data_IF_078454569680
#
_entry.id   IF_078454569680
#
_cell.length_a   1.000
_cell.length_b   1.000
_cell.length_c   1.000
_cell.angle_alpha   90.00
_cell.angle_beta   90.00
_cell.angle_gamma   90.00
#
_symmetry.space_group_name_H-M   'P 1'
#
loop_
_entity.id
_entity.type
_entity.pdbx_description
1 polymer ?
#
# COMPACT_ATOMS: atom_id res chain seq x y z
N UNK A 1 41.01 9.80 49.52
CA UNK A 1 39.77 8.98 48.61
C UNK A 1 38.32 9.90 48.66
N UNK A 2 38.53 10.38 46.75
CA UNK A 2 37.82 11.09 45.97
C UNK A 2 36.32 10.34 45.46
N UNK A 3 35.52 10.48 45.95
CA UNK A 3 34.25 10.34 45.77
C UNK A 3 33.36 10.87 44.48
N UNK A 4 33.83 10.57 43.32
CA UNK A 4 33.48 11.07 41.95
C UNK A 4 31.82 10.60 41.63
N UNK A 5 30.85 11.22 42.05
CA UNK A 5 29.14 11.54 41.40
C UNK A 5 28.85 11.24 40.01
N UNK A 6 28.73 9.76 39.96
CA UNK A 6 27.93 9.61 38.51
C UNK A 6 26.73 10.74 38.23
N UNK A 7 27.02 11.57 37.33
CA UNK A 7 25.83 12.05 36.80
C UNK A 7 24.64 10.92 36.05
N UNK A 8 23.44 11.31 35.92
CA UNK A 8 22.63 10.60 35.23
C UNK A 8 22.72 10.94 33.70
N UNK A 9 22.62 10.28 32.51
CA UNK A 9 22.97 9.73 31.42
C UNK A 9 21.30 10.64 31.03
N UNK A 10 21.14 11.34 30.58
CA UNK A 10 19.77 12.07 29.66
C UNK A 10 19.74 11.69 28.79
N UNK A 11 19.00 10.44 28.63
CA UNK A 11 18.84 10.60 27.62
C UNK A 11 18.15 10.76 26.26
N UNK A 12 19.06 11.54 25.79
CA UNK A 12 17.93 12.21 23.68
C UNK A 12 17.08 11.38 24.15
N UNK A 13 15.61 11.69 24.07
CA UNK A 13 14.54 11.02 22.91
C UNK A 13 14.53 11.63 21.77
N UNK A 14 15.32 10.57 20.68
CA UNK A 14 15.19 10.34 19.11
C UNK A 14 14.03 11.23 19.06
N UNK A 15 14.08 12.46 18.35
CA UNK A 15 13.65 12.74 17.59
C UNK A 15 13.15 11.86 16.18
N UNK A 16 11.95 11.08 16.81
CA UNK A 16 11.22 10.41 15.78
C UNK A 16 11.36 11.45 14.63
N UNK A 17 12.06 11.62 13.50
CA UNK A 17 11.44 12.07 12.38
C UNK A 17 9.99 11.09 11.65
N UNK A 18 9.23 11.87 11.12
CA UNK A 18 8.15 11.36 10.61
C UNK A 18 9.33 10.72 9.98
N UNK A 19 8.51 9.05 10.04
CA UNK A 19 8.73 8.27 9.24
C UNK A 19 7.59 8.51 7.89
N UNK A 20 8.70 8.83 6.72
CA UNK A 20 8.31 8.86 5.50
C UNK A 20 6.58 8.58 5.01
N UNK A 21 5.82 9.20 4.96
CA UNK A 21 4.68 9.43 4.80
C UNK A 21 4.53 8.46 3.41
N UNK A 22 4.42 7.24 3.01
CA UNK A 22 4.65 6.31 2.00
C UNK A 22 3.12 6.55 1.52
N UNK A 23 3.13 7.30 0.24
CA UNK A 23 2.64 8.34 -0.53
C UNK A 23 1.29 7.82 -0.43
N UNK A 24 0.48 8.28 0.36
CA UNK A 24 -1.38 7.58 0.73
C UNK A 24 -1.52 7.83 -0.91
N UNK A 25 -1.93 6.37 -1.53
CA UNK A 25 -1.94 5.93 -2.63
C UNK A 25 -3.35 7.32 -2.79
N UNK A 26 -4.04 7.72 -3.39
CA UNK A 26 -5.12 8.49 -4.32
C UNK A 26 -5.93 7.33 -4.25
N UNK A 27 -7.30 7.65 -4.33
CA UNK A 27 -8.29 6.90 -5.17
C UNK A 27 -8.60 6.35 -6.41
N UNK A 28 -7.63 6.78 -7.30
CA UNK A 28 -7.50 6.87 -8.58
C UNK A 28 -6.21 5.73 -8.71
N UNK A 29 -5.66 6.15 -8.09
CA UNK A 29 -4.13 5.06 -7.79
C UNK A 29 -4.82 3.68 -7.12
N UNK A 30 -5.48 3.42 -6.75
CA UNK A 30 -5.92 2.34 -5.98
C UNK A 30 -6.74 1.59 -6.72
N UNK A 31 -7.81 2.87 -7.72
CA UNK A 31 -8.88 2.23 -8.48
C UNK A 31 -7.96 1.03 -9.87
N UNK A 32 -6.75 2.21 -10.38
CA UNK A 32 -5.85 1.78 -11.47
C UNK A 32 -5.55 0.34 -11.06
N UNK A 33 -4.98 0.81 -9.61
CA UNK A 33 -3.75 -1.24 -8.98
C UNK A 33 -5.49 -2.04 -9.43
N UNK A 34 -6.22 -1.65 -8.54
CA UNK A 34 -7.31 -2.74 -8.98
C UNK A 34 -7.81 -3.23 -10.26
N UNK A 35 -8.05 -2.39 -11.33
CA UNK A 35 -8.51 -2.49 -12.60
C UNK A 35 -6.85 -3.29 -13.25
N UNK A 36 -6.11 -3.28 -13.31
CA UNK A 36 -5.13 -3.55 -13.52
C UNK A 36 -4.60 -5.28 -12.66
N UNK A 37 -4.86 -5.42 -11.38
CA UNK A 37 -5.02 -6.76 -10.84
C UNK A 37 -6.21 -7.50 -11.28
N UNK A 38 -7.61 -7.14 -11.49
CA UNK A 38 -8.40 -7.56 -11.76
C UNK A 38 -8.33 -7.93 -13.48
N UNK A 39 -7.43 -7.54 -14.56
CA UNK A 39 -7.21 -7.93 -15.70
C UNK A 39 -6.02 -9.12 -15.58
N UNK A 40 -5.26 -9.17 -14.85
CA UNK A 40 -4.95 -10.54 -14.42
C UNK A 40 -5.53 -11.73 -13.70
N UNK A 41 -6.36 -11.28 -13.32
CA UNK A 41 -7.44 -12.29 -12.90
C UNK A 41 -8.60 -12.47 -13.92
N UNK A 42 -8.53 -11.62 -14.94
CA UNK A 42 -9.95 -11.53 -16.51
C UNK A 42 -9.32 -12.14 -17.66
N UNK A 43 -8.04 -11.88 -17.54
CA UNK A 43 -7.19 -12.39 -18.87
C UNK A 43 -7.86 -13.71 -19.45
N UNK A 44 -8.75 -14.27 -19.20
CA UNK A 44 -8.99 -15.87 -19.64
C UNK A 44 -10.91 -15.50 -19.65
N UNK A 45 -11.35 -14.68 -19.29
CA UNK A 45 -12.86 -14.51 -19.56
C UNK A 45 -13.79 -13.40 -20.53
N UNK A 46 -12.92 -12.58 -21.40
CA UNK A 46 -13.36 -11.34 -21.95
C UNK A 46 -13.96 -10.77 -21.12
N UNK A 47 -14.33 -10.39 -20.11
CA UNK A 47 -15.11 -9.31 -19.31
C UNK A 47 -14.48 -8.19 -19.08
N UNK A 48 -15.28 -7.22 -19.15
CA UNK A 48 -14.93 -5.39 -18.62
C UNK A 48 -14.38 -5.51 -17.69
N UNK A 49 -13.40 -5.22 -17.48
CA UNK A 49 -12.45 -4.65 -16.10
C UNK A 49 -13.06 -4.27 -14.81
N UNK A 50 -13.81 -3.43 -15.12
CA UNK A 50 -14.52 -2.46 -14.66
C UNK A 50 -16.02 -3.20 -14.08
N UNK A 51 -16.39 -3.67 -14.43
CA UNK A 51 -17.77 -4.97 -14.53
C UNK A 51 -16.90 -6.01 -13.18
N UNK A 52 -16.28 -6.97 -13.57
CA UNK A 52 -15.51 -7.73 -12.85
C UNK A 52 -14.94 -7.35 -11.57
N UNK A 53 -14.71 -5.96 -11.59
CA UNK A 53 -13.97 -5.25 -10.02
C UNK A 53 -15.30 -5.11 -9.27
N UNK A 54 -16.24 -4.54 -9.99
CA UNK A 54 -17.99 -4.20 -9.45
C UNK A 54 -18.67 -5.63 -8.90
N UNK A 55 -18.21 -6.16 -9.93
CA UNK A 55 -19.00 -7.76 -9.27
C UNK A 55 -18.02 -8.46 -7.92
N UNK A 56 -17.03 -8.17 -7.64
CA UNK A 56 -16.04 -8.52 -6.46
C UNK A 56 -16.24 -7.43 -5.31
N UNK A 57 -16.89 -6.37 -5.88
CA UNK A 57 -17.06 -5.50 -4.08
C UNK A 57 -16.06 -4.49 -4.50
N UNK A 58 -14.88 -4.39 -5.31
CA UNK A 58 -13.50 -3.76 -4.80
C UNK A 58 -13.95 -2.62 -5.74
N UNK A 59 -15.00 -2.30 -6.43
CA UNK A 59 -15.15 -0.60 -7.22
C UNK A 59 -16.81 -0.62 -6.86
N UNK A 60 -17.50 0.61 -6.08
CA UNK A 60 -18.72 0.94 -6.10
C UNK A 60 -19.24 1.41 -8.04
N UNK A 61 -20.54 2.02 -7.20
CA UNK A 61 -20.84 2.24 -9.07
C UNK A 61 -20.02 3.61 -9.57
N UNK A 62 -19.50 4.37 -9.38
CA UNK A 62 -19.05 5.40 -9.40
C UNK A 62 -17.49 5.14 -9.67
N UNK A 63 -17.07 3.46 -9.75
CA UNK A 63 -15.56 3.46 -10.28
C UNK A 63 -14.56 3.69 -9.21
N UNK A 64 -15.51 4.06 -7.77
CA UNK A 64 -14.35 3.88 -6.23
C UNK A 64 -13.92 3.10 -6.08
N UNK A 65 -12.95 3.10 -5.12
CA UNK A 65 -12.72 1.94 -4.61
C UNK A 65 -13.13 1.70 -2.99
N UNK A 66 -13.64 0.60 -2.88
CA UNK A 66 -14.28 0.09 -1.66
C UNK A 66 -13.84 0.09 -0.55
N UNK A 67 -14.13 0.33 0.87
CA UNK A 67 -13.04 -0.26 2.19
C UNK A 67 -12.79 -2.33 1.36
N UNK A 68 -13.37 -2.99 0.34
CA UNK A 68 -12.53 -4.18 0.02
C UNK A 68 -11.85 -3.94 -0.74
N UNK A 69 -11.41 -3.16 -1.83
CA UNK A 69 -10.98 -2.38 -2.71
C UNK A 69 -9.75 -2.06 -2.47
N UNK A 70 -9.66 -0.95 -1.05
CA UNK A 70 -8.73 -0.69 -0.23
C UNK A 70 -8.11 -1.80 0.24
N UNK A 71 -9.15 -2.60 1.22
CA UNK A 71 -7.92 -3.68 2.10
C UNK A 71 -7.14 -4.80 1.01
N UNK A 72 -7.35 -5.13 -0.07
CA UNK A 72 -7.17 -5.54 -1.53
C UNK A 72 -5.50 -4.94 -1.59
N UNK A 73 -6.06 -3.31 -2.02
CA UNK A 73 -4.44 -3.25 -2.40
C UNK A 73 -3.33 -3.02 -1.04
N UNK A 74 -4.58 -2.42 0.39
CA UNK A 74 -2.96 -2.72 1.65
C UNK A 74 -2.85 -4.32 1.41
N UNK A 75 -3.59 -5.61 1.06
CA UNK A 75 -3.08 -6.89 1.41
C UNK A 75 -1.80 -7.05 0.26
N UNK A 76 -2.08 -6.19 -0.91
CA UNK A 76 -1.26 -6.63 -1.68
C UNK A 76 0.16 -6.42 -1.63
N UNK A 77 -0.06 -4.47 -1.03
CA UNK A 77 1.56 -3.38 -0.77
C UNK A 77 1.92 -4.02 0.82
N UNK A 78 1.29 -4.91 1.72
CA UNK A 78 1.53 -5.11 2.85
C UNK A 78 2.41 -5.95 3.11
N UNK A 79 2.66 -7.11 1.98
CA UNK A 79 3.66 -8.30 2.40
C UNK A 79 4.25 -9.09 1.28
N UNK A 80 4.06 -8.20 -0.31
CA UNK A 80 4.66 -8.55 -1.20
C UNK A 80 5.55 -7.80 -2.11
N UNK A 81 5.52 -6.24 -2.29
CA UNK A 81 6.19 -4.90 -2.85
C UNK A 81 6.87 -4.49 -2.78
N UNK A 82 8.21 -4.81 -1.84
CA UNK A 82 9.14 -4.18 -1.64
C UNK A 82 10.01 -3.52 -2.29
N UNK A 83 10.05 -4.60 -3.52
CA UNK A 83 11.55 -4.64 -4.62
C UNK A 83 11.26 -5.40 -5.68
N UNK A 84 10.27 -5.60 -6.62
CA UNK A 84 10.12 -6.98 -7.87
C UNK A 84 9.42 -6.33 -8.99
N UNK A 85 9.31 -5.71 -8.97
CA UNK A 85 8.26 -5.20 -10.25
C UNK A 85 8.78 -3.74 -11.25
N UNK A 86 10.22 -3.31 -10.58
CA UNK A 86 10.66 -2.51 -11.64
C UNK A 86 11.84 -2.98 -12.70
N UNK A 87 11.66 -4.29 -13.11
CA UNK A 87 12.90 -4.51 -13.88
C UNK A 87 11.64 -4.85 -15.28
N UNK A 88 11.42 -3.76 -16.29
CA UNK A 88 10.77 -4.29 -17.84
C UNK A 88 12.31 -4.85 -18.26
N UNK A 89 12.10 -6.18 -18.99
CA UNK A 89 13.32 -6.36 -19.61
C UNK A 89 13.00 -6.03 -20.95
N UNK A 90 14.22 -5.23 -21.46
CA UNK A 90 14.82 -4.52 -22.71
C UNK A 90 14.47 -5.71 -24.34
#
# INVERSE_FOLDING_TARGET
>A
MKMERFAPIERSVGTIEPVDEAPMLSNEDIASRILGFTRVCVALAGERLEQAALSRGWLDAEGRPTADGHALILALTSRDSAYGVYRMPV
#
